data_IF_102212523924
#
_entry.id   IF_102212523924
#
_cell.length_a   1.000
_cell.length_b   1.000
_cell.length_c   1.000
_cell.angle_alpha   90.00
_cell.angle_beta   90.00
_cell.angle_gamma   90.00
#
_symmetry.space_group_name_H-M   'P 1'
#
loop_
_entity.id
_entity.type
_entity.pdbx_description
1 polymer ?
#
# COMPACT_ATOMS: atom_id res chain seq x y z
N UNK A 1 -53.14 -46.59 -33.25
CA UNK A 1 -52.04 -47.79 -33.39
C UNK A 1 -51.06 -47.81 -32.87
N UNK A 2 -50.44 -49.02 -32.81
CA UNK A 2 -49.20 -49.58 -31.69
C UNK A 2 -48.06 -49.10 -31.90
N UNK A 3 -47.12 -49.15 -30.89
CA UNK A 3 -45.85 -47.94 -30.26
C UNK A 3 -44.74 -49.39 -30.50
N UNK A 4 -43.80 -48.89 -30.96
CA UNK A 4 -42.03 -49.60 -30.73
C UNK A 4 -41.15 -48.88 -29.90
N UNK A 5 -40.86 -49.44 -28.53
CA UNK A 5 -39.89 -49.74 -28.48
C UNK A 5 -37.74 -49.40 -28.64
N UNK A 6 -37.50 -48.78 -27.62
CA UNK A 6 -36.67 -49.11 -27.00
C UNK A 6 -35.39 -49.28 -26.45
N UNK A 7 -34.42 -48.42 -26.53
CA UNK A 7 -33.23 -48.86 -25.09
C UNK A 7 -32.51 -48.06 -24.43
N UNK A 8 -32.60 -48.53 -22.96
CA UNK A 8 -31.66 -47.91 -21.91
C UNK A 8 -30.61 -48.97 -21.86
N UNK A 9 -29.40 -48.19 -21.78
CA UNK A 9 -28.00 -48.81 -21.73
C UNK A 9 -27.31 -47.15 -20.64
N UNK A 10 -26.77 -47.97 -19.37
CA UNK A 10 -25.95 -47.37 -18.47
C UNK A 10 -25.62 -49.11 -17.48
N UNK A 11 -24.71 -49.32 -16.66
CA UNK A 11 -23.28 -48.44 -16.95
C UNK A 11 -22.56 -49.22 -16.69
N UNK A 12 -21.11 -49.08 -16.69
CA UNK A 12 -20.05 -49.61 -16.50
C UNK A 12 -18.73 -48.76 -15.41
N UNK A 13 -19.25 -49.39 -14.54
CA UNK A 13 -17.79 -48.82 -13.26
C UNK A 13 -17.17 -49.68 -13.64
N UNK A 14 -15.82 -49.42 -13.46
CA UNK A 14 -14.74 -49.58 -13.31
C UNK A 14 -13.99 -48.91 -12.64
N UNK A 15 -13.66 -49.76 -10.96
CA UNK A 15 -12.62 -50.03 -10.28
C UNK A 15 -11.64 -50.93 -10.72
N UNK A 16 -10.35 -49.73 -10.70
CA UNK A 16 -9.29 -50.34 -11.19
C UNK A 16 -7.95 -49.84 -9.70
N UNK A 17 -8.23 -50.99 -8.57
CA UNK A 17 -7.09 -51.53 -7.41
C UNK A 17 -5.97 -51.80 -8.08
N UNK A 18 -4.85 -50.96 -8.03
CA UNK A 18 -3.53 -51.76 -7.93
C UNK A 18 -2.30 -51.37 -7.03
N UNK A 19 -2.00 -51.39 -5.91
CA UNK A 19 -0.89 -51.26 -4.94
C UNK A 19 0.20 -51.10 -5.51
N UNK A 20 1.44 -50.67 -5.55
CA UNK A 20 2.60 -51.16 -5.29
C UNK A 20 3.15 -50.39 -4.42
N UNK A 21 3.80 -50.76 -3.47
CA UNK A 21 4.38 -50.69 -1.82
C UNK A 21 6.00 -50.49 -3.17
N UNK A 22 6.98 -49.51 -2.71
CA UNK A 22 8.14 -49.80 -2.35
C UNK A 22 8.78 -48.68 -1.55
N UNK A 23 10.06 -49.58 -0.43
CA UNK A 23 10.13 -48.73 0.67
C UNK A 23 11.82 -48.60 0.14
N UNK A 24 12.29 -47.22 1.21
CA UNK A 24 13.83 -47.60 1.44
C UNK A 24 14.89 -46.45 0.66
N UNK A 25 15.16 -45.37 1.02
CA UNK A 25 16.40 -44.90 0.42
C UNK A 25 16.90 -43.49 1.76
N UNK A 26 17.17 -44.39 3.07
CA UNK A 26 18.41 -43.39 3.49
C UNK A 26 19.68 -42.75 3.14
N UNK A 27 19.69 -41.47 3.05
CA UNK A 27 21.11 -41.00 2.99
C UNK A 27 21.03 -39.65 3.90
N UNK A 28 22.09 -40.13 4.97
CA UNK A 28 22.45 -39.17 5.77
C UNK A 28 23.71 -38.53 5.29
N UNK A 29 24.23 -37.53 4.67
CA UNK A 29 25.13 -36.98 4.76
C UNK A 29 25.46 -35.94 5.62
N UNK A 30 25.99 -36.13 6.65
CA UNK A 30 26.66 -35.63 7.87
C UNK A 30 27.96 -35.00 7.32
N UNK A 31 28.23 -33.56 7.16
CA UNK A 31 29.12 -33.13 6.95
C UNK A 31 29.45 -32.22 8.41
N UNK A 32 30.52 -32.41 9.27
CA UNK A 32 31.12 -32.01 10.55
C UNK A 32 31.51 -30.61 9.77
N UNK A 33 31.77 -29.54 11.06
CA UNK A 33 32.14 -27.80 10.49
C UNK A 33 33.61 -27.97 10.45
N UNK A 34 34.07 -27.60 10.06
CA UNK A 34 35.84 -27.34 9.54
C UNK A 34 36.31 -26.30 11.12
N UNK A 35 36.74 -26.27 11.91
CA UNK A 35 37.56 -25.41 12.80
C UNK A 35 38.30 -24.79 12.10
N UNK A 36 38.28 -23.18 13.10
CA UNK A 36 39.72 -22.66 12.07
C UNK A 36 40.72 -22.68 13.15
N UNK A 37 42.21 -22.21 12.51
CA UNK A 37 43.21 -22.11 13.63
C UNK A 37 43.36 -21.02 13.61
N UNK A 38 44.29 -20.71 14.94
CA UNK A 38 44.60 -19.70 15.74
C UNK A 38 45.89 -19.33 15.63
N UNK A 39 46.16 -18.29 15.28
CA UNK A 39 47.72 -17.16 15.86
C UNK A 39 47.57 -15.94 16.33
N UNK A 40 47.44 -15.24 17.80
CA UNK A 40 48.41 -15.33 18.46
C UNK A 40 48.92 -13.89 18.27
N UNK A 41 48.70 -12.86 18.83
CA UNK A 41 50.16 -11.28 18.24
C UNK A 41 49.68 -10.70 19.43
N UNK A 42 49.47 -10.57 20.69
CA UNK A 42 49.67 -9.25 21.84
C UNK A 42 50.96 -8.97 22.45
N UNK A 43 51.72 -7.80 22.34
CA UNK A 43 51.65 -7.86 24.43
C UNK A 43 51.85 -6.47 24.18
N UNK A 44 51.39 -5.73 25.09
CA UNK A 44 51.39 -4.65 25.90
C UNK A 44 51.92 -3.29 25.58
N UNK A 45 51.67 -2.36 26.07
CA UNK A 45 50.55 -1.54 27.36
C UNK A 45 51.07 -0.64 27.77
N UNK A 46 50.58 -0.34 29.06
CA UNK A 46 50.76 1.16 29.78
C UNK A 46 50.51 1.92 29.04
N UNK A 47 49.98 3.60 29.53
CA UNK A 47 49.71 3.48 31.41
C UNK A 47 48.48 4.68 31.58
N UNK A 48 47.99 4.52 33.12
CA UNK A 48 46.68 5.09 33.56
C UNK A 48 46.79 6.36 34.30
N UNK A 49 46.34 7.24 34.23
CA UNK A 49 46.65 8.35 35.36
C UNK A 49 45.21 9.19 35.88
N UNK A 50 45.08 9.23 36.65
CA UNK A 50 43.61 9.22 37.13
C UNK A 50 43.97 10.64 38.04
N UNK A 51 42.99 11.78 38.70
CA UNK A 51 42.93 12.93 39.26
C UNK A 51 42.62 14.25 38.42
N UNK A 52 42.13 15.26 38.98
CA UNK A 52 41.54 15.75 39.83
C UNK A 52 40.28 16.45 39.87
N UNK A 53 39.35 16.88 40.71
CA UNK A 53 38.11 18.21 40.80
C UNK A 53 38.71 18.99 41.72
N UNK A 54 38.38 20.04 41.00
CA UNK A 54 37.88 21.61 41.77
C UNK A 54 37.10 22.09 41.30
N UNK A 55 36.42 22.72 41.75
CA UNK A 55 35.67 23.44 41.74
C UNK A 55 36.24 25.38 42.02
N UNK A 56 35.73 26.22 41.26
CA UNK A 56 34.98 27.33 42.13
C UNK A 56 34.84 28.71 41.18
N UNK A 57 33.94 29.56 41.38
CA UNK A 57 33.25 29.72 39.77
C UNK A 57 33.62 31.18 39.91
N UNK A 58 33.16 31.97 38.75
CA UNK A 58 33.25 33.36 38.29
C UNK A 58 32.04 33.85 37.65
N UNK A 59 31.77 35.06 38.49
CA UNK A 59 30.62 35.48 38.45
C UNK A 59 30.28 36.73 37.63
N UNK A 60 29.47 37.01 37.04
CA UNK A 60 28.81 38.38 36.32
C UNK A 60 29.83 38.50 35.02
N UNK A 61 28.74 38.80 33.74
CA UNK A 61 28.16 39.82 33.29
C UNK A 61 26.85 39.45 32.67
N UNK A 62 26.42 40.04 32.78
CA UNK A 62 24.89 40.51 31.70
C UNK A 62 24.78 41.67 31.08
N UNK A 63 24.48 41.32 29.38
CA UNK A 63 25.01 42.25 28.43
C UNK A 63 23.53 41.48 27.45
N UNK A 64 22.65 42.52 27.09
CA UNK A 64 21.28 42.22 26.62
C UNK A 64 20.51 41.28 25.92
N UNK A 65 19.11 40.49 26.03
CA UNK A 65 18.59 40.30 25.26
C UNK A 65 18.15 40.80 24.12
N UNK A 66 18.98 40.68 22.64
CA UNK A 66 18.19 40.65 21.93
C UNK A 66 17.22 39.73 20.76
N UNK A 67 16.03 40.17 20.83
CA UNK A 67 15.13 39.61 20.03
C UNK A 67 15.51 39.13 18.83
N UNK A 68 15.48 38.18 18.98
CA UNK A 68 15.79 37.13 17.65
C UNK A 68 14.11 37.28 16.78
N UNK A 69 14.33 38.15 16.26
CA UNK A 69 13.10 38.04 14.62
C UNK A 69 12.80 36.51 14.55
N UNK A 70 11.69 36.00 15.27
CA UNK A 70 10.87 34.85 14.46
C UNK A 70 10.70 34.98 13.11
N UNK A 71 11.85 35.02 11.76
CA UNK A 71 11.08 34.36 10.68
C UNK A 71 10.13 34.22 10.02
N UNK A 72 9.08 35.20 9.15
CA UNK A 72 7.57 35.05 8.54
C UNK A 72 8.25 33.32 8.21
N UNK A 73 7.19 32.75 9.38
CA UNK A 73 6.74 31.34 8.05
C UNK A 73 6.56 31.36 6.91
N UNK A 74 6.93 30.61 6.16
CA UNK A 74 6.62 30.91 4.51
C UNK A 74 4.91 30.64 4.53
N UNK A 75 4.29 31.52 3.56
CA UNK A 75 2.88 31.53 3.66
C UNK A 75 2.70 30.13 3.43
N UNK A 76 1.58 29.13 3.99
CA UNK A 76 1.18 28.11 3.26
C UNK A 76 0.64 28.46 2.01
N UNK A 77 1.31 28.08 0.79
CA UNK A 77 0.52 27.99 -0.72
C UNK A 77 -0.70 27.32 -0.52
N UNK A 78 -2.14 28.63 -0.12
CA UNK A 78 -3.13 27.94 -0.29
C UNK A 78 -3.61 27.99 -1.92
N UNK A 79 -3.20 26.46 -2.41
CA UNK A 79 -3.21 25.82 -3.73
C UNK A 79 -5.06 26.31 -4.15
N UNK A 80 -5.26 26.87 -5.04
CA UNK A 80 -6.64 27.01 -5.15
C UNK A 80 -6.98 26.08 -5.78
N UNK A 81 -8.19 24.89 -5.79
CA UNK A 81 -8.73 23.89 -5.80
C UNK A 81 -9.71 23.61 -7.25
N UNK A 82 -9.61 24.95 -8.01
CA UNK A 82 -10.22 25.35 -9.22
C UNK A 82 -10.50 24.45 -10.64
N UNK A 83 -9.24 23.54 -10.34
CA UNK A 83 -9.32 23.07 -11.66
C UNK A 83 -10.50 21.63 -11.70
N UNK A 84 -10.86 20.91 -12.25
CA UNK A 84 -11.46 20.00 -12.48
C UNK A 84 -11.35 18.80 -12.23
N UNK A 85 -10.03 18.36 -10.94
CA UNK A 85 -9.33 17.72 -10.52
C UNK A 85 -10.36 17.34 -9.31
N UNK A 86 -10.26 15.94 -9.08
CA UNK A 86 -11.20 15.11 -8.48
C UNK A 86 -11.84 15.79 -7.33
N UNK A 87 -12.88 16.20 -7.32
CA UNK A 87 -13.20 17.17 -6.06
C UNK A 87 -13.28 16.05 -4.60
N UNK A 88 -12.91 16.80 -3.77
CA UNK A 88 -12.83 16.25 -2.51
C UNK A 88 -14.63 16.29 -2.22
N UNK A 89 -14.93 15.01 -1.80
CA UNK A 89 -16.51 14.88 -1.51
C UNK A 89 -16.36 13.49 -0.46
N UNK A 90 -17.35 13.73 0.43
CA UNK A 90 -17.41 12.62 1.26
C UNK A 90 -18.53 11.30 0.44
N UNK A 91 -18.16 10.37 0.90
CA UNK A 91 -18.57 9.14 0.49
C UNK A 91 -20.42 9.47 0.13
N UNK A 92 -20.82 8.73 -1.19
CA UNK A 92 -22.12 9.00 -1.46
C UNK A 92 -23.11 8.11 -0.53
N UNK A 93 -22.54 6.85 0.03
CA UNK A 93 -23.18 5.74 0.86
C UNK A 93 -22.35 5.07 1.84
N UNK A 94 -22.84 4.51 2.83
CA UNK A 94 -21.67 3.15 4.03
C UNK A 94 -21.92 2.24 2.97
N UNK A 95 -22.91 1.45 3.00
CA UNK A 95 -23.09 0.24 2.23
C UNK A 95 -22.58 -0.06 0.70
N UNK A 96 -21.35 -0.85 0.28
CA UNK A 96 -21.60 -0.84 -1.33
C UNK A 96 -22.49 -2.42 -1.42
N UNK A 97 -22.95 -2.17 -3.09
CA UNK A 97 -23.56 -2.93 -3.45
C UNK A 97 -23.13 -4.54 -3.35
N UNK A 98 -23.96 -5.34 -3.42
CA UNK A 98 -23.54 -7.03 -3.35
C UNK A 98 -22.97 -7.30 -4.61
N UNK A 99 -23.64 -6.62 -5.65
CA UNK A 99 -23.07 -7.00 -6.80
C UNK A 99 -21.97 -6.28 -7.59
N UNK A 100 -20.76 -6.12 -7.91
CA UNK A 100 -20.19 -5.30 -8.55
C UNK A 100 -20.40 -4.86 -10.01
N UNK A 101 -20.67 -3.35 -9.94
CA UNK A 101 -20.80 -2.89 -11.78
C UNK A 101 -19.67 -2.84 -12.25
N UNK A 102 -19.40 -3.56 -13.29
CA UNK A 102 -18.24 -3.30 -14.27
C UNK A 102 -18.40 -2.44 -14.91
N UNK A 103 -19.15 -1.24 -14.74
CA UNK A 103 -19.52 -0.08 -15.17
C UNK A 103 -18.11 0.98 -16.07
N UNK A 104 -17.09 0.72 -16.06
CA UNK A 104 -15.97 1.57 -15.54
C UNK A 104 -15.06 1.72 -16.59
N UNK A 105 -14.88 3.00 -17.51
CA UNK A 105 -13.75 3.12 -18.51
C UNK A 105 -12.64 4.03 -17.97
N UNK A 106 -11.61 3.45 -18.31
CA UNK A 106 -9.91 4.43 -18.35
C UNK A 106 -10.26 5.04 -19.46
N UNK A 107 -9.95 6.65 -18.48
CA UNK A 107 -10.01 7.81 -19.29
C UNK A 107 -8.67 8.35 -18.81
N UNK A 108 -7.70 8.17 -19.51
CA UNK A 108 -6.81 8.83 -20.09
C UNK A 108 -7.10 10.32 -20.41
N UNK A 109 -6.06 11.28 -19.95
CA UNK A 109 -6.72 12.22 -20.08
C UNK A 109 -7.19 12.68 -21.68
N UNK A 110 -7.25 13.69 -22.84
CA UNK A 110 -7.22 13.87 -24.19
C UNK A 110 -6.45 14.94 -24.49
N UNK A 111 -4.82 14.63 -25.66
CA UNK A 111 -4.85 15.09 -26.13
C UNK A 111 -4.40 17.09 -25.93
N UNK A 112 -4.00 17.21 -24.80
CA UNK A 112 -3.01 18.45 -24.67
C UNK A 112 -1.66 18.08 -24.49
N UNK A 113 -0.87 18.27 -25.47
CA UNK A 113 0.42 17.52 -25.55
C UNK A 113 1.60 18.10 -24.25
N UNK A 114 0.68 19.31 -23.77
CA UNK A 114 1.59 20.20 -22.80
C UNK A 114 1.28 20.31 -21.14
N UNK A 115 0.48 19.15 -20.68
CA UNK A 115 0.64 18.81 -19.57
C UNK A 115 0.76 17.11 -19.04
N UNK A 116 1.72 17.06 -18.50
CA UNK A 116 2.43 15.49 -18.11
C UNK A 116 1.12 14.90 -17.06
N UNK A 117 0.07 14.91 -17.12
CA UNK A 117 -0.66 14.06 -16.10
C UNK A 117 -0.63 13.18 -16.39
N UNK A 118 0.09 12.59 -15.35
CA UNK A 118 0.75 11.34 -14.95
C UNK A 118 -0.14 9.97 -14.30
N UNK A 119 -1.43 10.47 -14.26
CA UNK A 119 -2.34 9.51 -13.56
C UNK A 119 -3.57 9.06 -15.02
N UNK A 120 -4.27 8.37 -14.62
CA UNK A 120 -5.63 8.02 -15.37
C UNK A 120 -6.80 7.91 -14.63
N UNK A 121 -8.13 7.82 -14.87
CA UNK A 121 -9.15 8.28 -14.25
C UNK A 121 -9.73 6.96 -14.39
N UNK A 122 -10.38 6.58 -13.56
CA UNK A 122 -11.80 5.36 -13.90
C UNK A 122 -12.68 6.05 -13.50
N UNK A 123 -14.00 6.27 -14.89
CA UNK A 123 -15.11 6.96 -14.81
C UNK A 123 -15.78 6.03 -15.06
N UNK A 124 -17.35 6.07 -14.42
CA UNK A 124 -18.55 5.72 -14.74
C UNK A 124 -19.19 6.30 -15.94
N UNK A 125 -20.00 4.92 -16.83
CA UNK A 125 -20.75 5.88 -17.94
C UNK A 125 -21.18 7.57 -17.73
N UNK A 126 -21.78 7.27 -16.31
CA UNK A 126 -22.12 8.89 -16.03
C UNK A 126 -21.19 9.84 -15.85
N UNK A 127 -20.35 9.78 -16.33
CA UNK A 127 -19.07 10.69 -16.22
C UNK A 127 -19.04 10.97 -14.29
N UNK A 128 -18.98 9.91 -13.60
CA UNK A 128 -18.45 9.97 -12.45
C UNK A 128 -17.49 9.38 -11.94
N UNK A 129 -16.20 10.58 -11.29
CA UNK A 129 -14.90 9.52 -11.08
C UNK A 129 -14.70 8.45 -9.60
N UNK A 130 -14.51 7.65 -10.09
CA UNK A 130 -14.59 6.13 -9.90
C UNK A 130 -13.33 5.65 -8.96
N UNK A 131 -12.28 6.24 -9.28
CA UNK A 131 -10.67 6.09 -8.89
C UNK A 131 -9.89 6.66 -9.78
N UNK A 132 -8.83 6.84 -9.70
CA UNK A 132 -7.26 6.63 -10.29
C UNK A 132 -6.63 6.11 -10.19
N UNK A 133 -5.58 5.98 -11.22
CA UNK A 133 -4.15 5.56 -11.09
C UNK A 133 -3.06 5.99 -11.51
N UNK A 134 -1.65 5.45 -11.48
CA UNK A 134 -0.59 5.94 -11.84
C UNK A 134 0.84 4.87 -11.31
N UNK A 135 1.64 4.69 -12.60
CA UNK A 135 2.94 3.92 -12.17
C UNK A 135 4.10 4.75 -12.07
N UNK A 136 4.87 4.18 -11.02
CA UNK A 136 6.07 4.44 -11.17
C UNK A 136 7.28 3.84 -11.52
N UNK A 137 7.64 3.73 -12.93
CA UNK A 137 8.55 3.26 -13.79
C UNK A 137 9.92 3.61 -13.57
N UNK A 138 10.52 3.63 -12.40
CA UNK A 138 11.89 4.23 -12.01
C UNK A 138 12.50 5.23 -12.70
N UNK A 139 13.66 5.64 -12.17
CA UNK A 139 14.31 6.50 -13.13
C UNK A 139 14.59 7.56 -11.36
N UNK A 140 14.45 6.85 -10.34
CA UNK A 140 14.70 7.79 -9.31
C UNK A 140 14.62 6.90 -7.75
N UNK A 141 15.13 7.42 -6.81
CA UNK A 141 15.47 5.98 -5.20
C UNK A 141 14.70 4.97 -4.72
N UNK A 142 13.24 5.19 -5.64
CA UNK A 142 12.90 4.23 -5.05
C UNK A 142 12.88 2.96 -6.27
N UNK A 143 13.22 3.19 -7.31
CA UNK A 143 13.01 2.21 -8.62
C UNK A 143 13.98 2.69 -9.55
N UNK A 144 15.40 1.96 -9.35
CA UNK A 144 16.59 2.43 -9.85
C UNK A 144 16.73 2.46 -11.46
N UNK A 145 16.45 3.62 -12.21
CA UNK A 145 16.51 3.73 -13.40
C UNK A 145 17.07 2.80 -13.82
N UNK A 146 16.49 1.47 -14.96
CA UNK A 146 16.77 0.38 -15.46
C UNK A 146 15.68 0.07 -16.59
N UNK A 147 15.60 1.32 -17.55
CA UNK A 147 14.63 0.73 -19.01
C UNK A 147 15.74 0.18 -19.35
N UNK A 148 16.05 -0.83 -19.61
CA UNK A 148 16.84 -1.79 -20.30
C UNK A 148 16.15 -2.70 -20.82
N UNK A 149 15.33 -2.55 -22.21
CA UNK A 149 14.82 -3.53 -22.91
C UNK A 149 15.30 -4.90 -23.24
N UNK A 150 16.32 -4.62 -23.44
CA UNK A 150 16.74 -6.17 -23.62
C UNK A 150 17.55 -6.68 -22.36
N UNK A 151 17.36 -6.33 -21.09
CA UNK A 151 17.71 -6.78 -20.03
C UNK A 151 16.49 -7.44 -19.61
N UNK A 152 14.94 -7.05 -19.64
CA UNK A 152 13.64 -7.27 -19.76
C UNK A 152 13.86 -6.21 -18.06
N UNK A 153 14.13 -4.67 -17.69
CA UNK A 153 14.15 -4.73 -16.59
C UNK A 153 13.27 -3.71 -16.80
N UNK A 154 11.32 -3.88 -16.83
CA UNK A 154 10.58 -3.00 -17.05
C UNK A 154 9.32 -3.46 -15.61
N UNK A 155 10.12 -2.75 -14.80
CA UNK A 155 9.65 -3.69 -13.47
C UNK A 155 8.69 -1.82 -12.60
N UNK A 156 7.88 -1.96 -12.39
CA UNK A 156 7.07 -0.86 -11.48
C UNK A 156 6.35 -0.63 -10.07
N UNK A 157 6.12 0.17 -9.88
CA UNK A 157 4.55 0.27 -8.58
C UNK A 157 3.79 0.89 -9.11
N UNK A 158 2.75 0.58 -9.10
CA UNK A 158 1.71 1.19 -9.54
C UNK A 158 0.87 1.01 -8.11
N UNK A 159 0.22 2.67 -8.70
CA UNK A 159 -0.56 2.99 -7.21
C UNK A 159 -2.22 3.22 -8.01
N UNK A 160 -2.84 2.63 -7.16
CA UNK A 160 -4.72 2.60 -7.53
C UNK A 160 -5.19 3.15 -6.41
N UNK A 161 -5.96 4.11 -6.55
CA UNK A 161 -6.88 4.62 -5.53
C UNK A 161 -8.23 4.63 -6.00
N UNK A 162 -8.80 3.15 -5.14
CA UNK A 162 -10.39 3.27 -5.73
C UNK A 162 -11.39 3.02 -4.91
N UNK A 163 -12.77 3.46 -5.30
CA UNK A 163 -13.86 4.06 -4.82
C UNK A 163 -14.89 3.81 -5.47
N UNK A 164 -14.91 2.43 -6.01
CA UNK A 164 -16.17 2.21 -7.63
C UNK A 164 -17.63 2.78 -7.37
N UNK A 165 -17.96 2.31 -6.05
CA UNK A 165 -19.28 2.73 -6.11
C UNK A 165 -19.34 3.98 -4.97
N UNK A 166 -18.07 4.71 -4.58
CA UNK A 166 -18.14 5.84 -3.46
C UNK A 166 -18.72 5.70 -2.30
N UNK A 167 -18.58 4.24 -2.11
CA UNK A 167 -19.02 3.72 -0.68
C UNK A 167 -18.15 3.71 -0.04
N UNK A 168 -18.27 3.94 1.75
CA UNK A 168 -17.49 3.99 2.38
C UNK A 168 -16.71 2.39 2.43
N UNK A 169 -17.44 1.43 2.76
CA UNK A 169 -16.78 0.08 2.34
C UNK A 169 -15.57 -0.41 1.38
N UNK A 170 -15.52 0.80 0.27
CA UNK A 170 -15.18 0.09 -0.75
C UNK A 170 -13.73 1.23 -1.51
N UNK A 171 -13.64 2.00 -0.55
CA UNK A 171 -12.26 3.27 -0.66
C UNK A 171 -11.00 2.23 -0.23
N UNK A 172 -10.54 2.40 -0.94
CA UNK A 172 -9.05 1.67 -0.58
C UNK A 172 -7.91 1.98 -1.62
N UNK A 173 -6.45 1.99 -1.30
CA UNK A 173 -5.37 2.30 -1.90
C UNK A 173 -5.31 0.80 -2.23
N UNK A 174 -4.53 0.06 -3.62
CA UNK A 174 -4.10 -1.32 -3.77
C UNK A 174 -2.47 -0.50 -4.44
N UNK A 175 -1.40 -1.10 -4.11
CA UNK A 175 -0.35 -0.92 -4.79
C UNK A 175 0.41 -2.39 -5.05
N UNK A 176 0.74 -2.58 -5.98
CA UNK A 176 1.45 -3.30 -7.04
C UNK A 176 2.87 -3.56 -7.30
N UNK A 177 3.59 -4.22 -6.73
CA UNK A 177 5.01 -3.85 -7.48
C UNK A 177 5.23 -5.36 -8.35
N UNK A 178 5.56 -4.65 -9.57
CA UNK A 178 6.03 -5.83 -10.60
C UNK A 178 7.50 -5.82 -11.06
N UNK A 179 7.64 -7.22 -10.85
CA UNK A 179 9.12 -7.90 -10.64
C UNK A 179 9.34 -9.06 -11.42
N UNK A 180 10.46 -9.04 -12.18
CA UNK A 180 10.65 -10.64 -13.08
C UNK A 180 10.95 -11.38 -12.31
N UNK A 181 10.73 -12.83 -12.43
CA UNK A 181 10.94 -13.88 -11.91
C UNK A 181 12.77 -14.51 -12.28
N UNK A 182 12.84 -14.77 -11.38
CA UNK A 182 14.77 -15.10 -11.85
C UNK A 182 15.17 -15.44 -13.09
N UNK A 183 14.43 -15.65 -14.07
CA UNK A 183 14.05 -16.40 -15.70
C UNK A 183 14.62 -15.23 -15.94
N UNK A 184 14.10 -13.90 -15.51
CA UNK A 184 13.44 -12.48 -16.21
C UNK A 184 12.10 -12.48 -16.94
N UNK A 185 11.22 -13.31 -16.22
CA UNK A 185 10.09 -13.53 -16.83
C UNK A 185 8.84 -12.79 -15.62
N UNK A 186 8.12 -12.05 -16.53
CA UNK A 186 6.84 -11.72 -15.47
C UNK A 186 5.93 -12.42 -15.57
N UNK A 187 5.10 -12.67 -14.46
CA UNK A 187 4.44 -13.69 -14.20
C UNK A 187 3.62 -13.09 -13.14
N UNK A 188 1.77 -13.00 -13.28
CA UNK A 188 0.81 -12.62 -12.96
C UNK A 188 0.36 -12.96 -11.53
N UNK A 189 1.34 -14.67 -11.00
CA UNK A 189 1.04 -15.35 -9.96
C UNK A 189 2.65 -14.67 -8.76
N UNK A 190 3.25 -13.76 -9.31
CA UNK A 190 4.08 -13.28 -8.38
C UNK A 190 4.63 -11.58 -7.83
N UNK A 191 2.87 -11.16 -8.65
CA UNK A 191 2.91 -9.70 -8.52
C UNK A 191 2.84 -9.75 -6.92
N UNK A 192 3.07 -8.34 -6.26
CA UNK A 192 3.58 -8.29 -5.08
C UNK A 192 2.42 -7.20 -4.71
N UNK A 193 0.78 -7.69 -3.93
CA UNK A 193 0.27 -6.78 -4.17
C UNK A 193 0.08 -6.36 -2.54
N UNK A 194 -0.22 -4.89 -2.20
CA UNK A 194 -0.75 -4.50 -0.83
C UNK A 194 -2.02 -3.45 -0.82
N UNK A 195 -3.27 -4.09 0.05
CA UNK A 195 -4.05 -3.40 -0.11
C UNK A 195 -4.34 -2.53 1.36
N UNK A 196 -4.74 -1.34 0.92
CA UNK A 196 -4.67 -0.76 2.41
C UNK A 196 -5.96 0.54 2.34
N UNK A 197 -6.63 0.28 3.61
CA UNK A 197 -7.61 0.94 3.59
C UNK A 197 -7.67 1.99 5.05
N UNK A 198 -7.94 3.52 5.04
CA UNK A 198 -7.45 4.10 6.02
C UNK A 198 -8.89 4.70 6.50
N UNK A 199 -8.53 5.19 7.80
CA UNK A 199 -9.66 5.02 8.66
C UNK A 199 -9.20 6.96 9.44
N UNK A 200 -10.23 7.59 9.44
CA UNK A 200 -11.23 7.83 9.11
C UNK A 200 -12.12 7.73 8.20
N UNK A 201 -12.96 7.35 7.80
CA UNK A 201 -13.27 7.66 5.79
C UNK A 201 -14.17 8.79 5.56
N UNK A 202 -13.57 9.59 6.06
CA UNK A 202 -14.77 11.09 5.88
C UNK A 202 -14.59 11.31 4.27
N UNK A 203 -13.97 11.36 3.31
CA UNK A 203 -13.46 11.68 2.27
C UNK A 203 -13.79 10.46 1.05
N UNK A 204 -13.75 10.88 0.11
CA UNK A 204 -13.36 10.36 -1.09
C UNK A 204 -12.35 10.21 -1.36
N UNK A 205 -10.92 9.42 -1.89
CA UNK A 205 -9.77 10.03 -2.15
C UNK A 205 -9.56 10.84 -3.55
N UNK A 206 -8.71 12.13 -3.83
CA UNK A 206 -8.59 12.66 -4.58
C UNK A 206 -7.30 13.10 -5.44
N UNK A 207 -7.31 14.06 -6.45
CA UNK A 207 -6.15 14.06 -6.88
C UNK A 207 -6.04 15.13 -7.51
N UNK A 208 -4.87 16.23 -7.32
CA UNK A 208 -4.93 17.65 -7.99
C UNK A 208 -3.53 17.63 -8.20
N UNK A 209 -3.65 18.45 -9.28
CA UNK A 209 -1.66 18.57 -10.16
C UNK A 209 -1.60 20.13 -10.02
N UNK A 210 -0.33 20.75 -8.70
CA UNK A 210 0.49 21.99 -8.74
C UNK A 210 1.94 21.79 -9.44
N UNK A 211 1.77 22.33 -10.75
CA UNK A 211 3.14 22.30 -11.18
C UNK A 211 3.98 20.92 -10.98
N UNK A 212 5.34 20.44 -10.64
CA UNK A 212 6.21 19.66 -10.59
C UNK A 212 5.40 18.43 -9.01
N UNK A 213 4.10 18.69 -8.59
CA UNK A 213 3.04 17.86 -7.77
C UNK A 213 2.24 17.59 -8.10
N UNK A 214 1.78 16.04 -7.59
CA UNK A 214 0.37 16.02 -7.53
C UNK A 214 0.04 15.86 -6.00
N UNK A 215 -0.97 16.45 -5.56
CA UNK A 215 -1.37 16.12 -4.28
C UNK A 215 -2.70 15.04 -4.58
N UNK A 216 -2.44 14.44 -3.20
CA UNK A 216 -3.19 13.14 -3.02
C UNK A 216 -3.83 13.31 -1.89
N UNK A 217 -5.32 13.65 -1.69
CA UNK A 217 -5.73 13.42 -0.14
C UNK A 217 -6.37 11.67 -0.02
N UNK A 218 -5.95 11.50 1.01
CA UNK A 218 -6.45 10.45 1.31
C UNK A 218 -8.17 10.59 2.00
N UNK A 219 -9.04 9.17 2.46
CA UNK A 219 -10.40 9.06 2.87
C UNK A 219 -10.18 10.22 4.27
N UNK A 220 -9.07 9.69 4.52
CA UNK A 220 -9.12 10.65 6.14
C UNK A 220 -8.58 12.32 5.97
N UNK A 221 -9.13 12.21 5.06
CA UNK A 221 -8.55 13.99 4.68
C UNK A 221 -6.48 14.19 4.34
N UNK A 222 -6.00 13.71 5.10
CA UNK A 222 -4.38 14.04 5.08
C UNK A 222 -4.10 13.84 3.76
N UNK A 223 -3.02 14.16 3.63
CA UNK A 223 -2.68 14.28 2.43
C UNK A 223 -1.13 13.98 1.99
N UNK A 224 -0.84 13.50 0.98
CA UNK A 224 0.49 12.93 0.27
C UNK A 224 0.87 13.62 -0.95
N UNK A 225 2.44 13.87 -1.11
CA UNK A 225 3.11 14.75 -2.11
C UNK A 225 3.51 13.67 -3.08
N UNK A 226 3.02 13.66 -4.17
CA UNK A 226 3.84 12.86 -5.69
C UNK A 226 4.82 14.00 -6.64
N UNK A 227 5.37 13.55 -6.92
CA UNK A 227 6.89 13.78 -7.90
C UNK A 227 6.07 14.32 -9.03
N UNK A 228 5.91 15.10 -9.93
CA UNK A 228 4.94 14.55 -11.03
C UNK A 228 5.45 14.29 -12.12
N UNK A 229 6.88 13.90 -12.01
CA UNK A 229 7.38 13.28 -13.40
C UNK A 229 8.57 11.72 -12.85
N UNK A 230 8.28 12.06 -11.80
CA UNK A 230 9.31 10.29 -11.32
C UNK A 230 8.15 9.64 -10.47
N UNK A 231 7.14 10.27 -9.98
CA UNK A 231 5.77 9.80 -9.25
C UNK A 231 6.23 8.98 -8.07
N UNK A 232 7.58 9.21 -7.42
CA UNK A 232 7.71 8.50 -6.35
C UNK A 232 6.98 9.73 -5.15
N UNK A 233 6.46 8.98 -3.93
CA UNK A 233 6.14 9.77 -3.09
C UNK A 233 7.27 10.55 -2.15
N UNK A 234 7.10 12.30 -2.04
CA UNK A 234 8.34 13.04 -1.92
C UNK A 234 8.16 13.33 -0.29
N UNK A 235 6.89 13.83 0.21
CA UNK A 235 6.28 13.88 1.65
C UNK A 235 4.74 13.51 1.89
N UNK A 236 4.31 13.76 3.21
CA UNK A 236 2.83 13.49 3.55
C UNK A 236 2.65 12.58 4.30
N UNK A 237 1.96 11.39 4.64
CA UNK A 237 1.03 11.09 5.81
C UNK A 237 1.66 9.30 5.41
N UNK A 238 2.36 9.16 4.05
CA UNK A 238 2.55 7.99 3.78
C UNK A 238 3.92 8.31 3.69
N UNK A 239 4.87 6.84 3.49
CA UNK A 239 6.64 7.02 3.31
C UNK A 239 6.64 5.81 2.35
N UNK A 240 7.63 5.66 1.15
CA UNK A 240 8.10 5.02 0.61
C UNK A 240 8.99 4.84 0.66
N UNK A 241 9.48 2.94 0.47
CA UNK A 241 10.52 2.40 0.76
C UNK A 241 10.94 1.86 -0.91
N UNK A 242 12.23 1.48 -1.33
CA UNK A 242 12.62 1.12 -2.91
C UNK A 242 12.02 0.07 -2.59
N UNK A 243 11.83 -0.54 -4.24
CA UNK A 243 11.12 -2.16 -4.42
C UNK A 243 12.16 -2.94 -4.26
N UNK A 244 11.53 -4.46 -3.67
CA UNK A 244 12.40 -5.27 -3.62
C UNK A 244 12.73 -6.28 -4.94
N UNK A 245 13.63 -6.20 -5.42
CA UNK A 245 13.91 -6.70 -6.39
C UNK A 245 14.69 -8.04 -6.20
N UNK A 246 14.66 -8.77 -5.42
CA UNK A 246 14.99 -10.26 -5.20
C UNK A 246 14.49 -10.68 -6.10
N UNK A 247 15.56 -11.69 -6.88
CA UNK A 247 14.72 -12.53 -7.91
C UNK A 247 14.20 -14.01 -7.34
N UNK A 248 14.44 -14.37 -5.97
CA UNK A 248 13.93 -15.13 -5.88
C UNK A 248 12.37 -14.61 -4.36
N UNK A 249 10.81 -14.95 -5.02
CA UNK A 249 10.24 -14.59 -5.30
C UNK A 249 9.37 -15.13 -3.78
N UNK A 250 9.55 -15.96 -2.71
CA UNK A 250 9.93 -16.17 -1.24
C UNK A 250 10.20 -15.39 -0.61
N UNK A 251 11.76 -14.59 -0.89
CA UNK A 251 12.30 -13.67 -0.10
C UNK A 251 12.21 -12.34 -0.53
N UNK A 252 11.50 -12.12 -1.57
CA UNK A 252 10.96 -10.68 -2.04
C UNK A 252 9.65 -10.26 -0.83
N UNK A 253 9.82 -8.67 -0.25
CA UNK A 253 9.28 -8.16 0.49
C UNK A 253 8.06 -7.54 -0.54
N UNK A 254 6.68 -7.30 0.76
CA UNK A 254 5.77 -6.95 -0.61
C UNK A 254 5.90 -5.35 -0.51
N UNK A 255 5.26 -4.46 -1.57
CA UNK A 255 5.54 -2.94 -1.48
C UNK A 255 5.39 -2.20 0.02
N UNK A 256 6.95 -1.80 0.07
CA UNK A 256 7.34 -0.74 1.90
C UNK A 256 6.40 0.41 1.53
N UNK A 257 5.15 0.43 1.57
CA UNK A 257 4.30 1.67 1.90
C UNK A 257 3.98 1.81 3.61
N UNK A 258 4.53 3.08 4.17
CA UNK A 258 4.47 3.35 5.31
C UNK A 258 3.59 4.15 5.82
N UNK A 259 2.27 4.22 6.87
CA UNK A 259 1.63 5.02 7.30
C UNK A 259 1.96 5.63 8.15
N UNK A 260 2.56 6.98 8.51
CA UNK A 260 2.98 7.96 9.42
C UNK A 260 1.66 9.12 9.80
N UNK A 261 0.20 8.55 8.97
CA UNK A 261 -0.72 9.69 9.69
C UNK A 261 -1.37 9.53 11.11
N UNK A 262 -2.33 10.54 11.76
CA UNK A 262 -2.66 9.61 12.76
C UNK A 262 -3.93 9.05 12.53
N UNK A 263 -4.56 8.86 11.67
CA UNK A 263 -5.42 7.53 11.75
C UNK A 263 -5.01 6.17 12.08
N UNK A 264 -6.02 5.44 11.33
CA UNK A 264 -5.76 4.16 11.50
C UNK A 264 -5.53 3.67 10.02
N UNK A 265 -4.71 2.48 9.75
CA UNK A 265 -4.32 1.74 8.50
C UNK A 265 -4.77 0.31 8.53
N UNK A 266 -5.33 -0.10 7.86
CA UNK A 266 -5.76 -1.81 7.53
C UNK A 266 -4.90 -2.04 6.50
N UNK A 267 -4.22 -2.92 6.23
CA UNK A 267 -3.35 -3.24 5.36
C UNK A 267 -3.35 -5.02 5.10
N UNK A 268 -3.60 -5.42 3.79
CA UNK A 268 -3.77 -6.78 3.54
C UNK A 268 -2.82 -6.93 2.58
N UNK A 269 -1.74 -8.04 2.48
CA UNK A 269 -0.79 -8.61 1.34
C UNK A 269 -1.05 -9.50 0.69
N UNK A 270 -0.97 -9.71 -0.23
CA UNK A 270 -0.99 -11.16 -0.99
C UNK A 270 -0.39 -11.34 -2.04
N UNK A 271 0.44 -12.23 -2.75
CA UNK A 271 0.85 -12.54 -4.25
C UNK A 271 0.21 -13.06 -5.00
N UNK A 272 0.06 -12.72 -6.33
CA UNK A 272 -0.47 -12.84 -7.42
C UNK A 272 -1.93 -13.45 -7.65
N UNK A 273 -2.28 -12.87 -6.57
CA UNK A 273 -3.46 -12.71 -5.59
C UNK A 273 -4.98 -11.32 -5.25
N UNK A 274 -5.87 -11.66 -4.67
CA UNK A 274 -6.31 -10.39 -4.43
C UNK A 274 -5.92 -10.31 -2.43
N UNK A 275 -5.71 -9.70 -2.39
CA UNK A 275 -5.34 -9.23 -1.13
C UNK A 275 -5.86 -9.64 -0.01
N UNK A 276 -7.38 -9.51 0.08
CA UNK A 276 -8.41 -9.54 1.14
C UNK A 276 -8.78 -11.15 0.90
N UNK A 277 -8.59 -12.06 0.12
CA UNK A 277 -8.93 -13.34 0.33
C UNK A 277 -7.82 -14.20 1.27
N UNK A 278 -7.02 -13.35 1.31
CA UNK A 278 -5.41 -13.75 2.25
C UNK A 278 -5.67 -14.23 3.43
N UNK A 279 -4.72 -14.56 4.18
CA UNK A 279 -4.60 -15.26 5.72
C UNK A 279 -4.99 -14.20 6.83
N UNK A 280 -3.93 -13.16 6.46
CA UNK A 280 -3.91 -12.03 7.63
C UNK A 280 -3.69 -10.95 7.07
N UNK A 281 -4.63 -9.54 8.21
CA UNK A 281 -4.11 -8.15 8.13
C UNK A 281 -3.58 -7.55 9.17
N UNK A 282 -2.77 -6.45 8.64
CA UNK A 282 -2.22 -5.44 10.07
C UNK A 282 -2.77 -4.12 9.96
N UNK A 283 -3.59 -3.94 11.03
CA UNK A 283 -4.01 -2.77 11.36
C UNK A 283 -2.96 -2.28 12.31
N UNK A 284 -2.90 -0.93 11.88
CA UNK A 284 -1.81 -0.14 12.75
C UNK A 284 -0.65 -0.50 13.03
N UNK A 285 0.49 -1.19 12.40
CA UNK A 285 1.67 -1.80 12.57
C UNK A 285 1.46 -3.02 14.12
N UNK A 286 0.55 -3.00 14.37
CA UNK A 286 0.84 -3.30 15.98
C UNK A 286 -0.73 -4.95 16.11
N UNK A 287 -1.13 -4.46 15.25
CA UNK A 287 -2.83 -5.51 15.60
C UNK A 287 -2.89 -6.41 14.26
N UNK A 288 -2.55 -7.85 14.04
CA UNK A 288 -2.86 -9.14 13.30
C UNK A 288 -4.30 -9.32 13.29
N UNK A 289 -4.83 -9.23 12.68
CA UNK A 289 -6.39 -10.23 12.31
C UNK A 289 -6.61 -10.85 11.36
N UNK A 290 -7.11 -11.85 11.13
CA UNK A 290 -7.26 -13.15 10.55
C UNK A 290 -8.20 -11.87 9.13
N UNK A 291 -7.62 -12.21 8.03
CA UNK A 291 -8.39 -11.41 6.83
C UNK A 291 -9.71 -11.72 6.77
N UNK A 292 -10.27 -13.17 6.98
CA UNK A 292 -12.00 -13.27 7.05
C UNK A 292 -12.80 -12.33 7.94
N UNK A 293 -12.16 -12.17 8.70
CA UNK A 293 -12.87 -11.19 9.72
C UNK A 293 -13.31 -9.83 9.40
N UNK A 294 -12.57 -9.50 8.62
CA UNK A 294 -12.40 -7.70 7.71
C UNK A 294 -13.01 -7.97 6.94
N UNK A 295 -12.98 -9.32 5.86
CA UNK A 295 -13.81 -9.01 4.44
C UNK A 295 -14.76 -10.20 4.06
N UNK A 296 -15.95 -9.54 3.88
CA UNK A 296 -17.09 -11.07 3.58
C UNK A 296 -16.54 -11.42 2.17
N UNK A 297 -16.10 -12.82 2.56
CA UNK A 297 -15.72 -13.68 0.93
C UNK A 297 -17.39 -14.48 0.27
N UNK A 298 -18.52 -13.57 0.46
CA UNK A 298 -19.74 -14.40 -0.17
C UNK A 298 -20.04 -13.35 -1.21
N UNK A 299 -19.50 -13.74 -2.37
CA UNK A 299 -19.47 -13.19 -3.52
C UNK A 299 -18.74 -12.10 -3.52
N UNK A 300 -19.02 -11.00 -4.13
CA UNK A 300 -18.30 -9.42 -4.22
C UNK A 300 -17.33 -9.31 -2.89
N UNK A 301 -15.39 -9.64 -3.04
CA UNK A 301 -15.10 -8.89 -1.94
C UNK A 301 -15.02 -7.82 -0.97
N UNK A 302 -15.87 -7.44 -0.25
CA UNK A 302 -15.83 -6.44 0.70
C UNK A 302 -15.56 -6.32 1.63
N UNK A 303 -15.35 -5.06 2.29
CA UNK A 303 -14.92 -4.68 3.81
C UNK A 303 -16.25 -4.56 4.61
N UNK A 304 -15.92 -5.74 5.77
CA UNK A 304 -17.10 -5.94 6.71
C UNK A 304 -17.92 -4.60 7.22
N UNK A 305 -17.42 -3.90 7.47
CA UNK A 305 -17.90 -2.65 8.43
C UNK A 305 -18.35 -1.24 7.53
N UNK A 306 -19.57 -1.19 7.48
CA UNK A 306 -20.24 0.01 6.46
C UNK A 306 -20.13 1.33 6.80
N UNK A 307 -19.65 1.11 8.72
CA UNK A 307 -19.14 2.83 9.13
C UNK A 307 -18.22 2.68 9.45
N UNK A 308 -17.77 3.61 10.04
CA UNK A 308 -16.10 3.74 11.05
C UNK A 308 -16.58 3.32 12.34
N UNK A 309 -18.01 3.76 13.31
CA UNK A 309 -18.00 3.15 14.07
C UNK A 309 -18.54 1.96 14.50
N UNK A 310 -18.76 1.03 13.50
CA UNK A 310 -18.85 -0.41 13.23
C UNK A 310 -17.30 -0.36 13.34
N UNK A 311 -16.79 -0.58 12.56
CA UNK A 311 -15.21 -0.67 12.48
C UNK A 311 -14.70 -0.69 14.00
N UNK A 312 -14.69 1.17 14.97
CA UNK A 312 -14.33 1.20 16.02
C UNK A 312 -14.63 0.49 16.95
N UNK A 313 -15.81 0.23 17.65
CA UNK A 313 -15.93 -1.54 18.31
C UNK A 313 -15.33 -2.37 17.80
N UNK A 314 -14.84 -3.16 16.76
CA UNK A 314 -14.28 -3.99 16.42
C UNK A 314 -13.35 -3.61 16.93
N UNK A 315 -12.11 -2.67 16.58
CA UNK A 315 -11.20 -2.21 17.10
C UNK A 315 -10.65 -2.60 18.87
N UNK A 316 -11.57 -1.90 19.42
CA UNK A 316 -11.80 -1.75 20.80
C UNK A 316 -11.92 -3.39 21.12
N UNK A 317 -12.37 -4.00 20.57
CA UNK A 317 -12.86 -5.54 20.96
C UNK A 317 -11.50 -6.72 20.51
N UNK A 318 -11.02 -6.32 19.67
CA UNK A 318 -10.55 -7.08 18.90
C UNK A 318 -8.43 -6.43 19.20
N UNK A 319 -8.63 -5.49 19.41
CA UNK A 319 -7.19 -4.72 18.74
C UNK A 319 -6.35 -3.84 20.05
N UNK A 320 -7.94 -3.97 21.35
CA UNK A 320 -7.74 -2.56 22.72
C UNK A 320 -7.62 -1.18 21.93
N UNK A 321 -7.54 -0.66 21.16
CA UNK A 321 -7.48 0.72 20.73
C UNK A 321 -8.94 0.80 20.05
N UNK A 322 -9.00 2.23 19.71
CA UNK A 322 -10.12 2.58 19.01
C UNK A 322 -8.79 3.49 17.76
N UNK A 323 -10.66 4.44 16.76
CA UNK A 323 -10.62 5.00 15.94
C UNK A 323 -9.91 6.07 16.77
N UNK A 324 -8.60 7.09 15.58
CA UNK A 324 -8.84 8.44 16.30
C UNK A 324 -9.29 9.81 16.04
N UNK A 325 -10.13 10.58 17.05
CA UNK A 325 -11.55 11.91 16.67
C UNK A 325 -10.06 12.66 15.60
N UNK A 326 -10.30 12.70 14.37
CA UNK A 326 -9.36 13.89 13.38
C UNK A 326 -10.22 14.40 13.30
N UNK A 327 -10.59 15.97 14.06
CA UNK A 327 -11.36 17.07 13.66
C UNK A 327 -10.99 17.70 12.06
N UNK A 328 -11.16 17.24 11.14
CA UNK A 328 -10.70 17.91 9.61
C UNK A 328 -11.31 19.29 9.29
N UNK A 329 -10.41 19.56 8.94
CA UNK A 329 -10.25 21.82 9.21
C UNK A 329 -11.16 21.88 7.41
N UNK A 330 -11.28 20.69 6.59
CA UNK A 330 -11.93 21.18 5.56
C UNK A 330 -12.82 21.63 5.12
N UNK A 331 -13.39 23.14 5.42
CA UNK A 331 -14.23 23.63 4.90
C UNK A 331 -14.35 23.35 3.35
N UNK A 332 -15.12 22.42 2.71
CA UNK A 332 -15.57 22.36 1.37
C UNK A 332 -16.30 23.38 1.25
N UNK A 333 -15.72 24.74 0.42
CA UNK A 333 -16.38 26.02 0.16
C UNK A 333 -17.59 25.16 -0.81
N UNK A 334 -19.03 25.41 -0.68
CA UNK A 334 -19.77 25.17 -1.59
C UNK A 334 -19.80 25.21 -2.76
N UNK A 335 -20.30 24.72 -3.88
CA UNK A 335 -19.91 24.47 -5.35
C UNK A 335 -21.11 25.94 -5.49
N UNK A 336 -20.53 26.66 -6.29
CA UNK A 336 -20.99 27.80 -7.08
C UNK A 336 -21.83 27.55 -7.66
N UNK A 337 -23.22 28.06 -7.58
CA UNK A 337 -23.96 27.33 -8.45
C UNK A 337 -24.53 28.21 -9.65
#
# INVERSE_FOLDING_TARGET
>A
MQPLLGNRVRPATIALTLCVLTPWGLAACRSTPVSAPPISGAPSGIQKTEGAKAEVPTEVAKLPETDALKAPKPPKETIARLLPESQIGAPGKNLASRRVEYNTIISARSSEALRKAAWQYRITHRGEIVGFEFSNHGGNPILTPRRDAVKNQFFTRDFQFRFDERARQDIHLMVSDWVPSRDRVFRLSEIMNSLMLFFPRMYLPAIVNSGTRNFVTLPTGEELKFDADTREIRSGVLRETSVDLNPDRQARRFPGIEYLGKGVMVRANARGTDPRIGTTATITQQCQVPARELWDQTGAVRFRFATDDEFDRYLLAHCAFGLAKINSQFSIAAPVR
#
